data_IF_127618908740
#
_entry.id   IF_127618908740
#
_cell.length_a   1.000
_cell.length_b   1.000
_cell.length_c   1.000
_cell.angle_alpha   90.00
_cell.angle_beta   90.00
_cell.angle_gamma   90.00
#
_symmetry.space_group_name_H-M   'P 1'
#
loop_
_entity.id
_entity.type
_entity.pdbx_description
1 polymer ?
#
# COMPACT_ATOMS: atom_id res chain seq x y z
N UNK A 1 -3.05 -22.28 7.86
CA UNK A 1 -4.53 -22.00 7.73
C UNK A 1 -4.56 -20.97 7.16
N UNK A 2 -5.01 -20.34 6.13
CA UNK A 2 -5.13 -19.28 4.98
C UNK A 2 -6.71 -19.15 5.40
N UNK A 3 -7.12 -18.25 6.31
CA UNK A 3 -8.48 -17.50 6.55
C UNK A 3 -8.92 -16.64 5.60
N UNK A 4 -10.20 -16.83 5.13
CA UNK A 4 -10.57 -16.16 4.15
C UNK A 4 -10.38 -14.60 4.77
N UNK A 5 -10.34 -13.64 3.88
CA UNK A 5 -10.24 -11.85 3.92
C UNK A 5 -10.91 -11.35 5.21
N UNK A 6 -12.18 -12.08 4.69
CA UNK A 6 -13.84 -12.17 5.66
C UNK A 6 -13.40 -12.24 7.65
N UNK A 7 -12.92 -13.72 7.32
CA UNK A 7 -12.94 -13.71 8.41
C UNK A 7 -11.58 -13.08 9.17
N UNK A 8 -10.67 -13.06 8.38
CA UNK A 8 -9.50 -12.02 8.51
C UNK A 8 -10.08 -10.83 9.66
N UNK A 9 -11.07 -9.91 8.53
CA UNK A 9 -11.81 -8.50 8.98
C UNK A 9 -12.25 -8.51 9.89
N UNK A 10 -12.94 -9.73 10.19
CA UNK A 10 -13.93 -9.98 11.47
C UNK A 10 -13.13 -10.20 12.52
N UNK A 11 -12.09 -10.77 12.72
CA UNK A 11 -10.96 -11.42 13.58
C UNK A 11 -10.58 -9.50 13.87
N UNK A 12 -9.91 -9.34 13.38
CA UNK A 12 -8.90 -7.60 13.29
C UNK A 12 -10.21 -6.83 14.00
N UNK A 13 -10.85 -6.61 13.61
CA UNK A 13 -12.11 -5.46 14.27
C UNK A 13 -12.86 -5.66 15.44
N UNK A 14 -12.26 -6.87 15.80
CA UNK A 14 -12.97 -7.43 17.00
C UNK A 14 -11.83 -7.27 17.64
N UNK A 15 -10.32 -7.15 17.77
CA UNK A 15 -8.72 -6.89 18.02
C UNK A 15 -8.59 -5.75 18.19
N UNK A 16 -8.47 -5.02 17.50
CA UNK A 16 -7.94 -3.49 17.30
C UNK A 16 -8.36 -2.58 18.48
N UNK A 17 -10.14 -2.48 19.09
CA UNK A 17 -10.39 -1.90 20.12
C UNK A 17 -9.82 -2.43 21.32
N UNK A 18 -9.25 -3.89 21.56
CA UNK A 18 -8.73 -3.98 22.57
C UNK A 18 -7.13 -3.87 22.98
N UNK A 19 -6.67 -3.49 22.06
CA UNK A 19 -5.30 -3.13 21.99
C UNK A 19 -4.94 -2.54 22.45
N UNK A 20 -4.48 -2.01 23.69
CA UNK A 20 -4.09 -0.86 24.94
C UNK A 20 -3.04 0.06 23.94
N UNK A 21 -2.44 1.15 23.67
CA UNK A 21 -1.36 1.97 23.33
C UNK A 21 -1.04 2.65 24.58
N UNK A 22 0.13 2.62 24.75
CA UNK A 22 0.77 3.84 25.77
C UNK A 22 0.86 4.83 25.58
N UNK A 23 0.72 6.09 25.44
CA UNK A 23 1.37 7.26 25.56
C UNK A 23 0.92 8.06 26.60
N UNK A 24 2.40 8.79 26.72
CA UNK A 24 2.89 9.60 27.82
C UNK A 24 2.12 9.15 29.35
N UNK A 25 2.22 7.87 29.70
CA UNK A 25 2.12 7.14 30.79
C UNK A 25 0.46 6.85 30.77
N UNK A 26 -0.19 7.29 29.88
CA UNK A 26 -1.70 6.55 29.86
C UNK A 26 -2.15 5.48 28.94
N UNK A 27 -2.79 4.56 29.47
CA UNK A 27 -3.25 3.54 28.11
C UNK A 27 -4.47 3.76 27.66
N UNK A 28 -4.49 4.23 26.39
CA UNK A 28 -5.60 4.29 25.64
C UNK A 28 -5.51 3.43 24.78
N UNK A 29 -6.60 3.70 23.48
CA UNK A 29 -7.38 2.79 22.45
C UNK A 29 -7.77 3.37 21.40
N UNK A 30 -7.38 2.38 20.19
CA UNK A 30 -8.29 2.57 18.76
C UNK A 30 -9.68 2.82 19.04
N UNK A 31 -10.02 3.93 18.54
CA UNK A 31 -11.43 4.23 17.88
C UNK A 31 -11.91 3.85 16.71
N UNK A 32 -13.15 3.07 16.38
CA UNK A 32 -13.35 3.24 14.57
C UNK A 32 -13.90 4.37 14.26
N UNK A 33 -13.94 4.60 13.05
CA UNK A 33 -14.31 5.91 12.51
C UNK A 33 -15.42 6.21 12.27
N UNK A 34 -16.23 7.05 12.52
CA UNK A 34 -17.95 6.94 11.99
C UNK A 34 -17.89 7.37 10.53
N UNK A 35 -17.02 7.40 9.66
CA UNK A 35 -16.69 7.64 8.44
C UNK A 35 -16.41 6.74 7.14
N UNK A 36 -15.62 5.77 8.01
CA UNK A 36 -15.63 4.71 7.03
C UNK A 36 -14.40 3.84 8.45
N UNK A 37 -15.11 2.28 7.58
CA UNK A 37 -14.90 1.09 8.42
C UNK A 37 -13.77 0.69 8.99
N UNK A 38 -12.83 1.12 8.17
CA UNK A 38 -11.31 0.59 7.72
C UNK A 38 -10.36 1.72 8.42
N UNK A 39 -11.02 2.73 8.90
CA UNK A 39 -10.16 3.83 9.35
C UNK A 39 -10.46 3.62 11.31
N UNK A 40 -9.05 3.73 11.89
CA UNK A 40 -9.18 4.02 13.18
C UNK A 40 -8.61 4.95 13.83
N UNK A 41 -9.27 5.58 14.70
CA UNK A 41 -8.35 6.74 15.15
C UNK A 41 -7.66 6.12 16.48
N UNK A 42 -6.80 7.49 16.86
CA UNK A 42 -6.12 6.93 18.47
C UNK A 42 -6.32 8.64 18.60
N UNK A 43 -6.68 9.37 19.72
CA UNK A 43 -7.18 10.15 20.39
C UNK A 43 -6.73 10.63 22.12
N UNK A 44 -6.45 11.83 21.86
CA UNK A 44 -5.70 11.82 23.50
C UNK A 44 -6.86 12.09 24.49
N UNK A 45 -6.57 11.08 25.52
CA UNK A 45 -7.79 11.82 26.62
C UNK A 45 -8.24 12.55 26.82
N UNK A 46 -6.70 13.87 27.23
CA UNK A 46 -7.60 14.86 27.85
C UNK A 46 -7.67 15.92 26.94
N UNK A 47 -7.46 15.98 25.69
CA UNK A 47 -8.34 17.25 24.73
C UNK A 47 -8.70 16.62 23.53
N UNK A 48 -9.39 15.17 23.13
CA UNK A 48 -9.45 14.41 22.25
C UNK A 48 -9.05 14.93 21.17
N UNK A 49 -7.70 15.83 20.94
CA UNK A 49 -6.80 15.74 19.52
C UNK A 49 -6.66 14.32 19.19
N UNK A 50 -6.64 14.34 18.04
CA UNK A 50 -6.41 13.36 16.92
C UNK A 50 -4.49 13.13 16.59
N UNK A 51 -4.28 12.20 17.53
CA UNK A 51 -2.91 11.26 17.44
C UNK A 51 -2.00 10.86 16.64
N UNK A 52 -2.87 9.81 15.87
CA UNK A 52 -2.76 8.88 14.74
C UNK A 52 -4.32 8.61 14.00
N UNK A 53 -3.95 7.88 13.42
CA UNK A 53 -5.32 7.39 12.29
C UNK A 53 -4.39 6.37 11.52
N UNK A 54 -5.37 5.12 11.65
CA UNK A 54 -5.04 3.72 11.10
C UNK A 54 -5.66 3.10 10.11
N UNK A 55 -4.90 3.35 8.60
CA UNK A 55 -6.04 3.15 7.91
C UNK A 55 -5.56 1.52 7.22
N UNK A 56 -6.66 0.90 6.86
CA UNK A 56 -6.37 -0.97 6.38
C UNK A 56 -7.21 -0.87 5.12
N UNK A 57 -6.18 -1.55 4.61
CA UNK A 57 -6.52 -1.97 2.91
C UNK A 57 -5.90 -3.58 3.00
N UNK A 58 -7.38 -4.91 3.15
CA UNK A 58 -7.11 -6.45 3.65
C UNK A 58 -6.54 -6.20 4.56
N UNK A 59 -5.07 -6.58 4.19
CA UNK A 59 -3.94 -7.10 4.94
C UNK A 59 -2.71 -5.83 5.17
N UNK A 60 -2.64 -5.03 4.54
CA UNK A 60 -1.82 -3.94 4.86
C UNK A 60 -2.49 -2.49 5.68
N UNK A 61 -1.85 -2.33 6.49
CA UNK A 61 -2.42 -1.36 6.86
C UNK A 61 -1.36 0.06 7.18
N UNK A 62 -1.83 1.13 7.19
CA UNK A 62 -1.22 2.33 6.68
C UNK A 62 -1.63 3.44 8.37
N UNK A 63 -0.41 3.84 8.88
CA UNK A 63 -0.45 4.39 9.68
C UNK A 63 -0.14 6.24 9.27
N UNK A 64 -1.02 7.13 9.67
CA UNK A 64 -0.45 8.46 9.73
C UNK A 64 -0.53 9.11 11.16
N UNK A 65 0.42 9.66 11.56
CA UNK A 65 -0.12 10.16 13.15
C UNK A 65 1.47 11.17 13.69
N UNK A 66 1.30 11.09 14.74
CA UNK A 66 2.91 11.66 15.31
C UNK A 66 3.78 10.74 15.81
N UNK A 67 5.47 11.07 15.38
CA UNK A 67 6.28 9.75 15.75
C UNK A 67 5.84 9.33 17.12
N UNK A 68 5.69 9.98 17.78
CA UNK A 68 5.61 9.39 19.14
C UNK A 68 4.12 8.38 19.22
N UNK A 69 3.08 8.65 18.62
CA UNK A 69 2.25 7.90 18.40
C UNK A 69 2.17 6.99 17.59
N UNK A 70 3.07 6.96 16.63
CA UNK A 70 3.34 5.93 15.39
C UNK A 70 4.12 4.62 16.14
N UNK A 71 4.90 5.06 16.81
CA UNK A 71 5.89 4.38 17.40
C UNK A 71 5.25 3.02 18.54
N UNK A 72 4.79 4.28 19.24
CA UNK A 72 3.60 3.03 20.31
C UNK A 72 2.38 2.56 19.87
N UNK A 73 1.63 2.59 18.84
CA UNK A 73 0.77 1.83 17.94
C UNK A 73 1.20 0.74 17.35
N UNK A 74 2.62 1.01 16.53
CA UNK A 74 2.91 -0.23 16.14
C UNK A 74 3.65 -1.10 17.21
N UNK A 75 4.06 -0.98 18.05
CA UNK A 75 5.18 -2.05 19.35
C UNK A 75 3.21 -2.46 19.53
N UNK A 76 2.51 -1.86 19.74
CA UNK A 76 1.65 -2.52 20.34
C UNK A 76 0.81 -3.67 19.49
N UNK A 77 0.32 -3.01 18.21
CA UNK A 77 0.33 -3.69 17.21
C UNK A 77 1.26 -4.94 16.78
N UNK A 78 2.62 -5.09 17.07
CA UNK A 78 4.04 -5.87 16.80
C UNK A 78 3.51 -7.05 18.07
N UNK A 79 3.52 -6.64 19.23
CA UNK A 79 2.89 -7.45 20.25
C UNK A 79 1.64 -8.54 19.98
N UNK A 80 0.58 -7.93 18.56
CA UNK A 80 -0.44 -9.07 18.90
C UNK A 80 -0.84 -10.03 17.72
N UNK A 81 0.10 -8.98 16.39
CA UNK A 81 -0.02 -9.47 15.47
C UNK A 81 1.78 -9.45 15.08
N UNK A 82 1.73 -10.56 13.92
CA UNK A 82 3.31 -10.65 13.01
C UNK A 82 3.14 -9.51 11.61
N UNK A 83 3.81 -8.71 12.15
CA UNK A 83 3.74 -7.78 10.84
C UNK A 83 4.81 -7.84 10.39
N UNK A 84 5.17 -7.50 8.79
CA UNK A 84 6.21 -6.72 8.44
C UNK A 84 6.96 -5.74 8.97
N UNK A 85 7.87 -5.35 9.05
CA UNK A 85 8.94 -4.40 9.55
C UNK A 85 8.36 -3.10 8.70
N UNK A 86 7.47 -2.11 9.59
CA UNK A 86 7.04 -0.82 8.92
C UNK A 86 7.77 -0.08 8.09
N UNK A 87 7.77 0.68 6.80
CA UNK A 87 8.21 1.07 5.98
C UNK A 87 7.34 2.84 6.26
N UNK A 88 8.29 3.59 5.94
CA UNK A 88 8.23 4.73 6.13
C UNK A 88 8.25 5.62 5.21
N UNK A 89 7.08 6.62 4.58
CA UNK A 89 7.44 7.82 3.44
C UNK A 89 7.94 9.05 3.69
N UNK A 90 8.94 9.01 4.65
CA UNK A 90 9.59 9.69 5.05
C UNK A 90 10.86 9.65 4.22
N UNK A 91 11.67 11.04 4.28
CA UNK A 91 13.15 11.13 3.74
C UNK A 91 13.17 10.39 2.04
N UNK A 92 12.25 11.27 1.50
CA UNK A 92 12.03 10.91 0.20
C UNK A 92 12.09 9.35 -0.78
N UNK A 93 11.33 8.62 0.93
CA UNK A 93 10.96 7.44 0.18
C UNK A 93 9.44 7.20 -0.30
N UNK A 94 9.29 6.35 -1.16
CA UNK A 94 7.88 6.41 -1.56
C UNK A 94 7.49 5.12 -0.61
N UNK A 95 6.28 4.74 -0.29
CA UNK A 95 5.64 3.56 0.22
C UNK A 95 4.23 3.19 -0.45
N UNK A 96 4.26 1.92 -0.72
CA UNK A 96 2.94 1.16 -1.54
C UNK A 96 1.71 1.04 -0.30
N UNK A 97 0.84 1.87 -0.61
CA UNK A 97 -0.36 1.19 0.20
C UNK A 97 -1.79 0.72 -0.75
N UNK A 98 -2.17 0.44 -0.73
CA UNK A 98 -3.20 0.09 -2.35
C UNK A 98 -2.96 0.47 -3.45
N UNK A 99 -2.07 0.32 -3.79
CA UNK A 99 -1.77 0.45 -4.82
C UNK A 99 -1.46 1.58 -5.53
N UNK A 100 -1.55 3.21 -4.43
CA UNK A 100 -0.56 3.97 -4.31
C UNK A 100 0.67 3.93 -3.84
N UNK A 101 1.35 4.85 -4.41
CA UNK A 101 2.60 5.87 -4.15
C UNK A 101 2.34 6.95 -3.60
N UNK A 102 2.79 6.71 -1.96
CA UNK A 102 2.44 7.39 -0.78
C UNK A 102 4.08 8.50 -0.73
N UNK A 103 4.36 9.65 -0.72
CA UNK A 103 5.68 9.91 0.08
C UNK A 103 5.19 11.39 0.40
N UNK A 104 6.13 11.24 1.54
CA UNK A 104 6.05 12.67 2.12
C UNK A 104 6.74 13.61 2.15
N UNK A 105 6.58 14.98 1.73
CA UNK A 105 7.77 15.42 1.31
C UNK A 105 7.31 17.48 2.00
N UNK A 106 8.61 18.36 2.25
CA UNK A 106 8.12 19.05 2.93
C UNK A 106 7.40 20.36 2.96
N UNK A 107 6.24 20.50 1.50
CA UNK A 107 5.20 21.05 1.30
C UNK A 107 4.16 19.79 1.64
N UNK A 108 4.08 18.35 1.86
CA UNK A 108 3.03 17.59 2.29
C UNK A 108 3.19 15.92 1.78
N UNK A 109 1.77 15.37 1.76
CA UNK A 109 1.81 14.54 1.10
C UNK A 109 1.23 14.32 -0.06
N UNK A 110 2.02 13.99 -1.36
CA UNK A 110 1.70 13.47 -2.22
C UNK A 110 1.65 11.81 -2.68
N UNK A 111 0.64 11.65 -3.32
CA UNK A 111 -0.12 10.42 -3.51
C UNK A 111 -0.15 10.37 -4.97
N UNK A 112 0.42 9.22 -5.49
CA UNK A 112 0.62 8.96 -7.16
C UNK A 112 0.25 7.56 -7.34
N UNK A 113 0.19 6.92 -8.91
CA UNK A 113 0.32 5.65 -9.20
C UNK A 113 1.39 5.47 -10.56
N UNK A 114 2.22 6.16 -10.37
CA UNK A 114 2.94 6.36 -11.38
C UNK A 114 3.79 5.00 -11.79
N UNK A 115 3.92 4.29 -11.07
CA UNK A 115 4.45 2.89 -11.40
C UNK A 115 3.14 1.85 -12.03
N UNK A 116 1.98 2.00 -11.78
CA UNK A 116 0.61 1.33 -12.19
C UNK A 116 0.37 1.97 -13.66
N UNK A 117 0.13 3.26 -14.26
CA UNK A 117 0.46 3.77 -15.68
C UNK A 117 1.69 3.15 -16.29
N UNK A 118 2.58 3.58 -15.63
CA UNK A 118 4.20 2.77 -16.76
C UNK A 118 3.68 1.20 -17.06
N UNK A 119 3.26 0.52 -16.07
CA UNK A 119 2.88 -1.22 -16.20
C UNK A 119 1.92 -1.27 -17.13
N UNK A 120 0.80 -0.27 -16.97
CA UNK A 120 -0.61 -0.27 -18.30
C UNK A 120 0.37 0.11 -19.79
N UNK A 121 0.90 1.12 -19.92
CA UNK A 121 1.78 1.15 -21.23
C UNK A 121 2.77 0.02 -21.76
N UNK A 122 3.16 -0.50 -20.50
CA UNK A 122 3.81 -1.86 -20.76
C UNK A 122 3.25 -2.74 -21.43
N UNK A 123 2.03 -2.85 -20.56
CA UNK A 123 0.85 -4.54 -21.22
C UNK A 123 0.36 -3.66 -22.31
N UNK A 124 0.51 -3.07 -22.47
CA UNK A 124 0.08 -2.24 -24.31
C UNK A 124 0.58 -2.48 -25.24
N UNK A 125 1.60 -1.64 -25.19
CA UNK A 125 2.95 -2.06 -25.83
C UNK A 125 3.65 -3.39 -26.03
N UNK A 126 2.85 -4.35 -25.51
CA UNK A 126 3.46 -5.96 -25.48
C UNK A 126 2.07 -6.55 -26.20
N UNK A 127 1.42 -5.98 -25.95
CA UNK A 127 0.02 -6.41 -27.00
C UNK A 127 0.02 -6.20 -28.44
N UNK A 128 0.31 -4.70 -28.54
CA UNK A 128 0.82 -4.91 -29.71
C UNK A 128 1.56 -5.54 -30.54
N UNK A 129 2.97 -5.53 -29.64
CA UNK A 129 3.83 -6.50 -30.50
C UNK A 129 3.54 -7.94 -30.97
N UNK A 130 2.63 -8.54 -29.96
CA UNK A 130 2.00 -9.56 -30.14
C UNK A 130 1.25 -9.67 -31.30
N UNK A 131 0.41 -8.79 -31.44
CA UNK A 131 -0.70 -8.69 -32.47
C UNK A 131 0.57 -8.62 -33.99
N UNK A 132 1.22 -7.50 -33.64
CA UNK A 132 2.31 -7.44 -35.36
C UNK A 132 3.41 -9.27 -35.32
N UNK A 133 3.56 -9.66 -34.27
CA UNK A 133 4.53 -11.02 -34.57
C UNK A 133 3.18 -12.08 -35.07
N UNK A 134 1.94 -12.15 -34.95
CA UNK A 134 0.96 -12.48 -34.93
C UNK A 134 1.17 -12.54 -36.81
N UNK A 135 0.54 -11.26 -36.98
CA UNK A 135 0.71 -10.72 -38.32
C UNK A 135 1.96 -11.24 -39.45
N UNK A 136 3.10 -10.98 -38.77
CA UNK A 136 4.43 -11.15 -39.43
C UNK A 136 4.61 -13.10 -39.73
N UNK A 137 4.52 -13.55 -38.30
CA UNK A 137 4.01 -15.33 -38.80
C UNK A 137 3.51 -15.64 -39.85
N UNK A 138 1.97 -15.37 -40.01
CA UNK A 138 1.33 -15.67 -41.23
C UNK A 138 1.21 -14.95 -42.26
N UNK A 139 1.70 -13.88 -42.55
CA UNK A 139 1.97 -13.01 -44.06
C UNK A 139 3.31 -13.18 -44.37
N UNK A 140 4.39 -12.53 -43.94
CA UNK A 140 5.70 -12.48 -44.48
C UNK A 140 6.71 -12.66 -43.41
N UNK A 141 8.42 -13.39 -44.18
CA UNK A 141 9.49 -13.17 -42.86
C UNK A 141 10.24 -12.44 -43.00
N UNK A 142 9.86 -11.23 -43.51
CA UNK A 142 11.03 -10.28 -43.59
C UNK A 142 10.25 -8.99 -42.77
N UNK A 143 9.29 -9.02 -42.45
CA UNK A 143 8.92 -8.56 -41.29
C UNK A 143 9.10 -9.32 -39.59
N UNK A 144 9.06 -10.66 -39.63
CA UNK A 144 9.73 -11.37 -38.53
C UNK A 144 10.83 -10.94 -37.86
N UNK A 145 11.86 -10.14 -38.64
CA UNK A 145 13.04 -9.63 -38.40
C UNK A 145 12.82 -8.34 -37.56
N UNK A 146 11.57 -7.52 -38.50
CA UNK A 146 12.00 -6.44 -37.63
C UNK A 146 11.17 -6.37 -36.38
N UNK A 147 9.77 -7.32 -35.85
CA UNK A 147 9.28 -7.81 -34.72
C UNK A 147 10.20 -8.16 -34.05
N UNK A 148 10.81 -9.31 -33.87
CA UNK A 148 11.68 -9.85 -33.00
C UNK A 148 12.73 -8.59 -32.58
N UNK A 149 13.25 -7.83 -33.06
CA UNK A 149 14.29 -6.35 -32.74
C UNK A 149 13.65 -5.88 -31.53
N UNK A 150 12.04 -4.96 -32.04
CA UNK A 150 11.51 -4.56 -31.30
C UNK A 150 10.75 -5.33 -29.68
N UNK A 151 10.49 -6.83 -30.01
CA UNK A 151 10.22 -7.60 -28.63
C UNK A 151 11.85 -7.53 -27.90
N UNK A 152 12.52 -7.94 -28.43
CA UNK A 152 14.09 -7.69 -27.32
C UNK A 152 14.32 -6.17 -26.29
N UNK A 153 13.83 -5.04 -27.37
CA UNK A 153 13.69 -4.05 -26.67
C UNK A 153 12.77 -3.53 -25.34
N UNK A 154 11.96 -3.76 -25.79
CA UNK A 154 10.61 -4.32 -24.63
C UNK A 154 10.87 -5.18 -23.40
N UNK A 155 11.44 -5.82 -23.58
CA UNK A 155 12.24 -6.63 -22.56
C UNK A 155 13.43 -6.23 -22.16
N UNK A 156 14.29 -4.84 -22.01
CA UNK A 156 15.58 -4.83 -21.48
C UNK A 156 14.99 -3.33 -20.85
N UNK A 157 14.47 -2.53 -20.98
CA UNK A 157 13.73 -0.85 -20.33
C UNK A 157 12.69 -1.51 -19.00
N UNK A 158 12.42 -2.52 -18.57
CA UNK A 158 11.92 -2.92 -17.31
C UNK A 158 12.59 -2.73 -16.36
#
# INVERSE_FOLDING_TARGET
MQESPADWASYRDETLPTIGIWIQGKKIFLERSAYDNNMWLLRCPETSGLLAVLSIYVDDLLLSGTPEASEAVWAAIKEKWRISEPEYADLGRAITFCGFEIRQEADGIHVGQAKYVQSLLDKRAQALVGEILWLATRTRADLAYGVSRQSYKLHWTG
#
